data_IF_585080594476
#
_entry.id   IF_585080594476
#
_cell.length_a   1.000
_cell.length_b   1.000
_cell.length_c   1.000
_cell.angle_alpha   90.00
_cell.angle_beta   90.00
_cell.angle_gamma   90.00
#
_symmetry.space_group_name_H-M   'P 1'
#
loop_
_entity.id
_entity.type
_entity.pdbx_description
1 polymer ?
#
# COMPACT_ATOMS: atom_id res chain seq x y z
N UNK A 1 60.46 2.95 27.27
CA UNK A 1 59.49 3.32 26.36
C UNK A 1 58.64 2.95 26.26
N UNK A 2 57.81 3.54 26.04
CA UNK A 2 56.01 3.82 26.77
C UNK A 2 55.31 2.69 25.58
N UNK A 3 54.86 1.65 25.90
CA UNK A 3 54.38 0.85 25.07
C UNK A 3 52.48 1.30 25.32
N UNK A 4 51.93 1.32 23.78
CA UNK A 4 50.52 1.60 23.96
C UNK A 4 50.28 0.70 23.16
N UNK A 5 49.29 -0.11 23.64
CA UNK A 5 48.51 -1.39 23.35
C UNK A 5 47.23 -0.22 23.01
N UNK A 6 46.98 -0.02 21.65
CA UNK A 6 45.76 0.22 20.61
C UNK A 6 44.85 -1.00 20.70
N UNK A 7 43.59 -0.90 21.55
CA UNK A 7 42.74 -1.56 21.44
C UNK A 7 41.67 -1.03 20.50
N UNK A 8 41.43 -2.02 19.49
CA UNK A 8 40.34 -1.66 18.42
C UNK A 8 39.13 -2.33 18.92
N UNK A 9 38.01 -1.02 19.53
CA UNK A 9 36.89 -1.45 19.66
C UNK A 9 36.34 -1.67 18.24
N UNK A 10 35.74 -2.88 18.23
CA UNK A 10 34.95 -3.15 16.69
C UNK A 10 33.58 -2.74 17.18
N UNK A 11 33.06 -1.36 16.86
CA UNK A 11 32.26 -0.95 16.69
C UNK A 11 30.78 -1.90 15.61
N UNK A 12 30.31 -2.29 16.50
CA UNK A 12 28.90 -3.17 15.85
C UNK A 12 28.12 -2.17 15.90
N UNK A 13 27.70 -1.79 14.52
CA UNK A 13 26.66 -1.32 14.23
C UNK A 13 25.40 -1.82 14.48
N UNK A 14 24.61 -2.30 15.11
CA UNK A 14 23.41 -2.64 14.95
C UNK A 14 22.63 -2.23 14.07
N UNK A 15 22.41 -2.00 12.48
CA UNK A 15 21.15 -1.57 12.05
C UNK A 15 19.80 -2.18 12.11
N UNK A 16 19.36 -1.46 13.06
CA UNK A 16 17.60 -1.46 13.26
C UNK A 16 16.91 -1.38 12.17
N UNK A 17 16.89 -2.27 11.27
CA UNK A 17 15.73 -1.89 10.19
C UNK A 17 14.33 -1.74 10.83
N UNK A 18 14.13 -0.72 10.95
CA UNK A 18 12.79 -0.32 10.74
C UNK A 18 11.89 -0.82 10.18
N UNK A 19 11.71 -2.47 11.14
CA UNK A 19 10.35 -2.83 10.06
C UNK A 19 9.05 -1.89 10.45
N UNK A 20 8.64 -1.44 9.16
CA UNK A 20 7.61 -0.60 9.24
C UNK A 20 6.34 -1.95 9.43
N UNK A 21 4.97 -1.42 10.36
CA UNK A 21 4.40 -2.03 10.56
C UNK A 21 3.40 -3.11 9.65
N UNK A 22 3.72 -4.44 9.08
CA UNK A 22 3.46 -4.96 8.20
C UNK A 22 1.39 -4.48 7.92
N UNK A 23 0.75 -4.07 7.05
CA UNK A 23 -0.78 -4.20 6.67
C UNK A 23 -1.34 -5.63 6.74
N UNK A 24 -0.39 -6.38 6.29
CA UNK A 24 -0.88 -8.12 5.99
C UNK A 24 -0.91 -9.00 7.23
N UNK A 25 -1.29 -10.26 7.12
CA UNK A 25 -1.02 -10.98 8.25
C UNK A 25 0.54 -12.29 8.22
N UNK A 26 0.79 -12.28 9.14
CA UNK A 26 2.09 -12.25 9.21
C UNK A 26 2.21 -14.03 8.90
N UNK A 27 3.24 -14.10 7.88
CA UNK A 27 3.59 -15.28 6.79
C UNK A 27 2.66 -15.56 5.23
N UNK A 28 2.24 -14.28 5.62
CA UNK A 28 1.54 -13.95 4.24
C UNK A 28 2.26 -13.98 2.79
N UNK A 29 2.40 -14.41 1.97
CA UNK A 29 3.09 -14.50 0.73
C UNK A 29 2.30 -13.95 -0.41
N UNK A 30 2.60 -12.10 -0.94
CA UNK A 30 2.25 -11.93 -1.98
C UNK A 30 2.90 -12.63 -3.01
N UNK A 31 1.91 -12.49 -4.36
CA UNK A 31 2.14 -12.63 -5.62
C UNK A 31 3.14 -11.75 -6.42
N UNK A 32 4.48 -12.31 -7.00
CA UNK A 32 4.76 -11.80 -7.75
C UNK A 32 4.67 -10.50 -9.09
N UNK A 33 4.56 -9.75 -9.13
CA UNK A 33 3.68 -8.84 -9.90
C UNK A 33 3.85 -9.35 -11.53
N UNK A 34 2.51 -9.11 -12.37
CA UNK A 34 2.72 -9.78 -13.70
C UNK A 34 3.11 -8.49 -14.49
N UNK A 35 2.66 -7.31 -14.22
CA UNK A 35 2.09 -6.80 -15.50
C UNK A 35 3.08 -4.94 -15.48
N UNK A 36 4.23 -5.23 -14.82
CA UNK A 36 5.86 -4.43 -14.93
C UNK A 36 5.26 -3.31 -13.65
N UNK A 37 5.57 -2.22 -14.64
CA UNK A 37 5.31 -0.98 -13.55
C UNK A 37 4.15 -0.30 -13.52
N UNK A 38 3.50 0.13 -12.76
CA UNK A 38 2.27 0.82 -12.35
C UNK A 38 1.85 1.59 -13.42
N UNK A 39 0.86 2.50 -13.85
CA UNK A 39 0.19 3.09 -14.96
C UNK A 39 0.41 4.79 -14.66
N UNK A 40 -0.22 4.41 -12.77
CA UNK A 40 -0.29 5.50 -12.61
C UNK A 40 0.46 5.54 -10.75
N UNK A 41 1.13 6.97 -10.90
CA UNK A 41 1.93 7.26 -9.46
C UNK A 41 1.26 7.40 -8.08
N UNK A 42 0.24 8.19 -8.62
CA UNK A 42 -0.83 7.89 -7.39
C UNK A 42 -2.34 7.06 -7.30
N UNK A 43 -1.14 5.79 -8.32
CA UNK A 43 -2.22 4.63 -8.14
C UNK A 43 -2.25 3.67 -6.92
N UNK A 44 -2.85 2.30 -6.84
CA UNK A 44 -3.08 1.36 -6.12
C UNK A 44 -1.68 0.04 -7.15
N UNK A 45 -1.14 -0.55 -6.47
CA UNK A 45 -0.35 -1.79 -7.33
C UNK A 45 -0.26 -3.07 -6.32
N UNK A 46 -1.32 -3.07 -5.83
CA UNK A 46 -1.60 -4.79 -5.56
C UNK A 46 -3.24 -4.66 -4.60
N UNK A 47 -3.54 -5.79 -3.94
CA UNK A 47 -4.84 -5.66 -2.55
C UNK A 47 -4.23 -6.80 -2.02
N UNK A 48 -4.41 -6.80 -0.49
CA UNK A 48 -4.66 -8.24 0.05
C UNK A 48 -6.52 -8.04 0.67
N UNK A 49 -7.01 -9.54 0.62
CA UNK A 49 -8.02 -9.55 0.70
C UNK A 49 -8.10 -10.51 1.46
N UNK A 50 -9.15 -10.60 2.61
CA UNK A 50 -9.50 -11.99 3.34
C UNK A 50 -11.20 -12.42 3.46
N UNK A 51 -11.20 -13.03 2.34
CA UNK A 51 -12.60 -13.81 2.27
C UNK A 51 -12.42 -15.18 2.79
N UNK A 52 -13.67 -15.50 3.98
CA UNK A 52 -13.23 -16.35 5.02
C UNK A 52 -11.99 -16.79 5.43
N UNK A 53 -12.12 -17.80 4.93
CA UNK A 53 -10.85 -18.68 5.17
C UNK A 53 -9.60 -18.77 4.18
N UNK A 54 -10.08 -17.57 2.78
CA UNK A 54 -9.28 -17.44 1.79
C UNK A 54 -8.41 -16.44 1.99
N UNK A 55 -6.93 -16.42 1.72
CA UNK A 55 -5.91 -14.77 2.26
C UNK A 55 -5.41 -14.85 0.40
N UNK A 56 -5.91 -13.85 0.55
CA UNK A 56 -5.19 -13.07 -0.88
C UNK A 56 -4.41 -12.22 -0.89
N UNK A 57 -3.63 -12.41 -1.24
CA UNK A 57 -2.14 -11.18 -1.31
C UNK A 57 -1.50 -11.20 -2.61
N UNK A 58 -2.00 -9.96 -4.05
CA UNK A 58 -2.08 -9.86 -5.02
C UNK A 58 -0.92 -8.66 -4.97
N UNK A 59 -0.06 -8.90 -5.71
CA UNK A 59 1.15 -7.54 -6.32
C UNK A 59 0.55 -7.74 -8.17
N UNK A 60 0.45 -6.43 -8.63
CA UNK A 60 -0.14 -5.98 -9.78
C UNK A 60 0.68 -5.97 -10.44
N UNK A 61 1.45 -4.90 -9.90
CA UNK A 61 2.43 -4.13 -10.54
C UNK A 61 3.45 -2.98 -9.47
N UNK A 62 4.96 -3.28 -10.53
CA UNK A 62 6.04 -2.12 -9.37
C UNK A 62 5.80 -0.62 -9.40
N UNK A 63 5.93 0.21 -8.14
CA UNK A 63 6.03 1.34 -7.86
C UNK A 63 7.30 1.69 -8.70
N UNK A 64 6.90 2.97 -9.26
CA UNK A 64 8.11 4.05 -9.74
C UNK A 64 8.67 4.52 -8.29
N UNK A 65 10.01 4.83 -8.40
CA UNK A 65 11.12 5.03 -7.75
C UNK A 65 11.51 3.77 -7.13
N UNK A 66 10.55 2.58 -6.51
CA UNK A 66 11.33 1.52 -5.47
C UNK A 66 11.55 0.31 -5.95
N UNK A 67 10.81 -0.06 -7.22
CA UNK A 67 10.22 -1.13 -8.29
C UNK A 67 9.76 -1.90 -7.42
N UNK A 68 9.43 -1.53 -6.22
CA UNK A 68 8.36 -2.95 -5.52
C UNK A 68 6.87 -2.32 -4.79
N UNK A 69 5.45 -3.11 -5.34
CA UNK A 69 4.91 -2.94 -4.32
C UNK A 69 4.82 -2.65 -2.92
N UNK A 70 4.65 -1.84 -2.09
CA UNK A 70 4.73 -1.88 -0.42
C UNK A 70 3.50 -2.50 -0.10
N UNK A 71 3.51 -2.94 0.83
CA UNK A 71 2.84 -4.06 2.04
C UNK A 71 2.77 -3.77 3.27
N UNK A 72 3.31 -2.35 3.74
CA UNK A 72 3.44 -1.44 4.79
C UNK A 72 2.14 -1.01 5.52
N UNK A 73 1.78 -0.59 6.87
CA UNK A 73 0.45 0.39 6.95
C UNK A 73 0.49 1.44 6.54
N UNK A 74 1.52 2.31 6.07
CA UNK A 74 1.42 3.26 5.82
C UNK A 74 1.50 3.62 4.09
N UNK A 75 1.42 2.15 3.52
CA UNK A 75 0.56 1.87 1.97
C UNK A 75 -0.31 1.30 2.06
N UNK A 76 -1.41 0.93 3.06
CA UNK A 76 -2.48 0.32 3.04
C UNK A 76 -4.03 0.88 3.01
N UNK A 77 -4.40 1.26 2.07
CA UNK A 77 -5.91 1.86 2.29
C UNK A 77 -7.21 0.78 2.16
N UNK A 78 -7.72 0.56 3.45
CA UNK A 78 -8.59 -0.45 3.82
C UNK A 78 -10.13 0.23 2.60
N UNK A 79 -10.38 -0.72 2.15
CA UNK A 79 -11.82 -0.39 1.07
C UNK A 79 -12.54 -1.88 1.40
N UNK A 80 -13.80 -1.81 1.99
CA UNK A 80 -14.81 -2.47 2.80
C UNK A 80 -13.70 -3.75 3.21
N UNK A 81 -14.46 -4.95 2.53
CA UNK A 81 -13.42 -6.34 3.40
C UNK A 81 -11.47 -6.18 2.90
N UNK A 82 -11.28 -5.90 1.96
CA UNK A 82 -10.24 -5.49 1.25
C UNK A 82 -8.70 -4.35 1.67
N UNK A 83 -7.84 -4.62 1.95
CA UNK A 83 -6.90 -3.83 1.66
C UNK A 83 -5.78 -3.57 0.20
N UNK A 84 -6.45 -2.46 -0.49
CA UNK A 84 -5.34 -2.16 -1.33
C UNK A 84 -4.17 -1.29 -1.06
N UNK A 85 -3.31 -1.78 -1.62
CA UNK A 85 -1.63 -1.19 -1.39
C UNK A 85 -1.59 -0.01 -2.81
N UNK A 86 -0.62 1.40 -2.09
CA UNK A 86 -0.74 2.28 -2.79
C UNK A 86 1.17 2.98 -2.72
N UNK A 87 1.20 2.49 -3.90
CA UNK A 87 2.71 3.26 -4.22
C UNK A 87 2.98 4.80 -3.86
N UNK A 88 2.12 5.57 -3.32
CA UNK A 88 2.57 6.61 -2.39
C UNK A 88 1.94 6.40 -0.84
N UNK A 89 2.63 6.54 0.18
CA UNK A 89 2.02 6.93 1.57
C UNK A 89 0.42 7.42 1.53
N UNK A 90 -0.49 7.01 2.26
CA UNK A 90 -2.14 7.48 1.91
C UNK A 90 -1.75 8.81 3.20
N UNK A 91 -0.69 9.04 4.21
CA UNK A 91 -0.68 10.20 4.76
C UNK A 91 -0.41 11.33 3.36
N UNK A 92 0.35 11.03 2.86
CA UNK A 92 0.44 12.11 1.28
C UNK A 92 -1.00 12.26 0.49
N UNK A 93 -1.34 11.22 0.42
CA UNK A 93 -3.02 11.97 -0.55
C UNK A 93 -3.79 12.49 0.38
N UNK A 94 -4.21 13.55 -0.47
CA UNK A 94 -5.20 14.50 0.38
C UNK A 94 -6.33 13.74 1.07
N UNK A 95 -7.16 14.49 1.49
CA UNK A 95 -8.91 14.12 2.12
C UNK A 95 -9.81 14.29 0.99
N UNK A 96 -10.92 13.53 1.04
CA UNK A 96 -11.66 13.69 0.30
C UNK A 96 -12.91 14.68 0.83
N UNK A 97 -13.35 15.46 -0.08
CA UNK A 97 -14.14 16.30 0.56
C UNK A 97 -15.81 14.91 0.52
N UNK A 98 -16.92 15.90 1.31
CA UNK A 98 -18.31 14.93 1.29
C UNK A 98 -18.47 14.62 -0.34
N UNK A 99 -19.04 13.21 -0.19
CA UNK A 99 -19.54 12.74 -1.53
C UNK A 99 -18.50 12.42 -2.99
N UNK A 100 -17.44 13.42 -2.43
CA UNK A 100 -16.55 12.78 -3.69
C UNK A 100 -15.53 11.52 -3.94
N UNK A 101 -15.38 11.38 -4.94
CA UNK A 101 -14.97 10.23 -5.80
C UNK A 101 -13.77 9.92 -5.11
N UNK A 102 -13.48 8.73 -4.18
CA UNK A 102 -12.24 8.39 -3.85
C UNK A 102 -11.10 7.64 -4.49
N UNK A 103 -12.19 6.78 -5.22
CA UNK A 103 -10.83 5.74 -6.30
C UNK A 103 -11.45 5.37 -7.56
N UNK A 104 -11.08 5.85 -8.58
CA UNK A 104 -11.73 5.47 -9.70
C UNK A 104 -10.44 3.94 -10.08
N UNK A 105 -11.60 2.04 -10.10
CA UNK A 105 -11.13 1.37 -10.80
C UNK A 105 -10.82 1.97 -12.68
N UNK A 106 -10.66 1.59 -13.52
CA UNK A 106 -10.17 1.79 -15.01
C UNK A 106 -10.60 0.12 -15.58
N UNK A 107 -10.19 -0.49 -14.95
CA UNK A 107 -10.54 -2.24 -14.71
C UNK A 107 -11.19 -3.18 -14.09
N UNK A 108 -11.72 -3.68 -13.78
CA UNK A 108 -12.10 -5.00 -12.86
C UNK A 108 -11.44 -5.70 -12.62
N UNK A 109 -10.57 -5.04 -10.99
CA UNK A 109 -9.41 -5.56 -10.73
C UNK A 109 -9.29 -4.68 -9.55
N UNK A 110 -7.25 -4.94 -9.17
CA UNK A 110 -6.72 -3.81 -8.21
C UNK A 110 -5.98 -2.99 -8.64
N UNK A 111 -6.16 -2.42 -9.87
CA UNK A 111 -5.31 -1.45 -10.58
C UNK A 111 -6.22 -0.21 -10.60
N UNK A 112 -6.22 0.78 -9.46
CA UNK A 112 -7.38 2.16 -10.01
C UNK A 112 -6.20 3.61 -9.61
N UNK A 113 -6.81 4.69 -9.79
CA UNK A 113 -6.23 5.75 -9.45
C UNK A 113 -6.59 6.01 -8.37
N UNK A 114 -5.90 6.70 -7.19
CA UNK A 114 -6.48 6.95 -6.24
C UNK A 114 -6.20 8.43 -6.02
N UNK A 115 -7.84 9.51 -5.49
CA UNK A 115 -7.87 10.78 -6.31
C UNK A 115 -8.06 11.39 -4.65
N UNK A 116 -7.73 10.79 -3.69
CA UNK A 116 -8.06 10.85 -1.95
C UNK A 116 -8.35 10.03 -1.10
N UNK A 117 -8.24 10.37 -0.24
CA UNK A 117 -8.99 9.14 0.75
C UNK A 117 -9.93 9.76 2.26
N UNK A 118 -10.78 9.02 2.07
CA UNK A 118 -12.16 9.40 2.78
C UNK A 118 -11.84 9.23 4.44
N UNK A 119 -11.94 10.67 5.32
CA UNK A 119 -11.70 10.63 6.28
C UNK A 119 -12.54 10.64 7.72
N UNK A 120 -12.17 10.62 8.33
CA UNK A 120 -12.81 10.64 9.79
C UNK A 120 -13.86 9.25 9.96
N UNK A 121 -13.45 8.33 9.70
CA UNK A 121 -14.44 6.73 9.65
C UNK A 121 -15.48 6.37 8.92
N UNK A 122 -15.51 7.60 7.60
CA UNK A 122 -16.03 7.37 6.17
C UNK A 122 -15.79 6.15 5.70
N UNK A 123 -16.27 5.42 5.49
CA UNK A 123 -16.52 3.96 4.06
C UNK A 123 -16.01 4.72 2.61
N UNK A 124 -15.46 4.05 1.93
CA UNK A 124 -15.67 3.79 0.29
C UNK A 124 -16.78 3.03 0.40
N UNK A 125 -17.50 3.73 -0.43
CA UNK A 125 -18.82 2.76 -0.77
C UNK A 125 -18.70 2.73 -2.13
N UNK A 126 -18.71 1.35 -3.20
CA UNK A 126 -19.22 1.14 -4.76
C UNK A 126 -20.39 1.88 -4.96
N UNK A 127 -20.18 2.60 -6.00
CA UNK A 127 -21.04 3.23 -6.85
C UNK A 127 -20.95 3.31 -8.26
N UNK A 128 -21.64 2.55 -8.80
CA UNK A 128 -21.99 2.57 -10.16
C UNK A 128 -22.60 4.12 -11.36
N UNK A 129 -21.65 4.17 -11.98
CA UNK A 129 -22.00 5.85 -12.93
C UNK A 129 -21.76 5.57 -14.34
N UNK A 130 -22.29 6.26 -15.34
CA UNK A 130 -21.76 5.48 -16.70
C UNK A 130 -21.37 4.29 -16.58
N UNK A 131 -22.10 3.39 -16.27
CA UNK A 131 -21.45 1.82 -16.47
C UNK A 131 -20.18 1.55 -15.51
N UNK A 132 -19.44 2.63 -14.78
CA UNK A 132 -18.11 1.98 -14.44
C UNK A 132 -18.40 2.25 -12.84
N UNK A 133 -17.38 1.55 -11.84
CA UNK A 133 -17.49 1.26 -10.64
C UNK A 133 -16.64 2.27 -9.82
N UNK A 134 -17.80 3.21 -9.48
CA UNK A 134 -16.23 4.49 -8.16
C UNK A 134 -16.20 4.03 -7.01
N UNK A 135 -15.57 4.33 -5.63
CA UNK A 135 -15.50 4.48 -4.67
C UNK A 135 -15.87 6.18 -4.32
N UNK A 136 -16.84 6.03 -3.45
CA UNK A 136 -16.98 7.71 -2.80
C UNK A 136 -16.85 7.89 -1.12
N UNK A 137 -16.89 8.62 -0.95
CA UNK A 137 -16.74 8.52 0.97
C UNK A 137 -18.37 9.20 1.07
N UNK A 138 -19.08 7.89 1.94
CA UNK A 138 -19.97 8.52 2.94
C UNK A 138 -19.76 7.65 4.42
#
# INVERSE_FOLDING_TARGET
MKSAVFMMALSMTISIVFTMESAIAPGTRCSKPEKGRCPFISGTCGQYNRLDDFIYCDHDCTCEGTNICPTDKDHALKVETSILFTCHPISKIRKCDNGEVSLVFFQPGSIGLVRCICSGGRKNVQVEQDGKFHFVCS
#
